data_IF_492233946577
#
_entry.id   IF_492233946577
#
_cell.length_a   1.000
_cell.length_b   1.000
_cell.length_c   1.000
_cell.angle_alpha   90.00
_cell.angle_beta   90.00
_cell.angle_gamma   90.00
#
_symmetry.space_group_name_H-M   'P 1'
#
loop_
_entity.id
_entity.type
_entity.pdbx_description
1 polymer ?
#
# COMPACT_ATOMS: atom_id res chain seq x y z
N UNK A 1 -4.71 13.09 -24.71
CA UNK A 1 -6.83 13.06 -24.61
C UNK A 1 -6.99 11.90 -25.61
N UNK A 2 -6.07 10.38 -25.51
CA UNK A 2 -6.83 9.42 -26.04
C UNK A 2 -6.91 8.59 -24.77
N UNK A 3 -5.64 8.39 -24.02
CA UNK A 3 -5.40 8.54 -22.52
C UNK A 3 -6.77 8.32 -21.58
N UNK A 4 -7.43 9.73 -21.66
CA UNK A 4 -8.78 10.55 -20.40
C UNK A 4 -9.54 9.87 -20.76
N UNK A 5 -10.20 9.33 -22.58
CA UNK A 5 -10.70 9.14 -22.97
C UNK A 5 -11.35 7.43 -22.17
N UNK A 6 -10.40 7.23 -22.58
CA UNK A 6 -10.15 4.99 -21.94
C UNK A 6 -10.75 5.13 -20.55
N UNK A 7 -9.99 6.12 -19.76
CA UNK A 7 -10.40 5.73 -18.45
C UNK A 7 -11.80 6.55 -18.16
N UNK A 8 -12.18 7.17 -18.85
CA UNK A 8 -14.10 7.49 -18.75
C UNK A 8 -14.91 6.56 -18.99
N UNK A 9 -14.09 5.23 -20.07
CA UNK A 9 -14.91 4.64 -20.19
C UNK A 9 -15.14 3.21 -19.65
N UNK A 10 -14.16 2.89 -18.92
CA UNK A 10 -14.29 2.07 -17.88
C UNK A 10 -14.83 1.62 -16.60
N UNK A 11 -14.81 3.51 -16.05
CA UNK A 11 -15.56 3.70 -15.30
C UNK A 11 -17.18 4.02 -15.17
N UNK A 12 -16.82 3.97 -16.41
CA UNK A 12 -19.02 4.08 -16.92
C UNK A 12 -19.16 2.87 -16.96
N UNK A 13 -18.44 1.39 -17.41
CA UNK A 13 -18.63 0.02 -18.14
C UNK A 13 -18.94 -0.75 -16.40
N UNK A 14 -17.69 0.07 -15.59
CA UNK A 14 -17.61 -0.66 -13.81
C UNK A 14 -19.00 -0.08 -13.11
N UNK A 15 -19.67 1.21 -13.24
CA UNK A 15 -20.92 1.56 -12.63
C UNK A 15 -22.16 1.09 -13.08
N UNK A 16 -22.15 0.02 -14.95
CA UNK A 16 -23.01 -0.24 -16.12
C UNK A 16 -23.43 -1.50 -14.92
N UNK A 17 -22.73 -2.27 -14.34
CA UNK A 17 -22.66 -4.05 -13.86
C UNK A 17 -23.00 -3.86 -12.25
N UNK A 18 -22.63 -2.69 -12.12
CA UNK A 18 -23.32 -2.42 -10.24
C UNK A 18 -24.13 -2.21 -10.00
N UNK A 19 -24.80 -1.46 -11.00
CA UNK A 19 -26.85 -1.41 -10.87
C UNK A 19 -27.58 -3.03 -11.07
N UNK A 20 -27.47 -4.18 -11.38
CA UNK A 20 -28.31 -5.26 -11.10
C UNK A 20 -27.55 -5.98 -10.70
N UNK A 21 -27.06 -6.46 -9.45
CA UNK A 21 -26.69 -6.84 -8.38
C UNK A 21 -27.48 -6.15 -7.23
N UNK A 22 -29.12 -6.56 -7.18
CA UNK A 22 -29.69 -5.81 -6.68
C UNK A 22 -29.50 -5.99 -4.88
N UNK A 23 -29.76 -5.31 -4.08
CA UNK A 23 -30.17 -4.56 -2.87
C UNK A 23 -30.70 -6.60 -1.72
N UNK A 24 -29.89 -6.93 -1.35
CA UNK A 24 -30.18 -7.92 -0.19
C UNK A 24 -29.55 -7.81 1.15
N UNK A 25 -30.14 -6.47 2.28
CA UNK A 25 -29.74 -6.18 3.13
C UNK A 25 -29.50 -7.26 4.70
N UNK A 26 -29.15 -7.93 4.66
CA UNK A 26 -29.10 -8.71 5.77
C UNK A 26 -28.39 -7.62 6.97
N UNK A 27 -28.92 -7.39 7.66
CA UNK A 27 -28.41 -6.29 9.24
C UNK A 27 -27.58 -7.02 9.35
N UNK A 28 -26.20 -7.42 9.72
CA UNK A 28 -24.92 -8.54 10.62
C UNK A 28 -25.41 -7.29 12.03
N UNK A 29 -26.34 -7.91 12.69
CA UNK A 29 -26.08 -7.41 14.32
C UNK A 29 -24.28 -7.99 14.56
N UNK A 30 -23.81 -6.81 15.03
CA UNK A 30 -22.53 -7.24 15.43
C UNK A 30 -22.49 -7.62 17.24
N UNK A 31 -22.77 -8.82 17.39
CA UNK A 31 -22.51 -9.34 18.57
C UNK A 31 -21.01 -9.34 18.57
N UNK A 32 -20.74 -8.53 20.07
CA UNK A 32 -19.01 -8.64 20.39
C UNK A 32 -18.74 -9.78 21.40
N UNK A 33 -18.92 -10.90 21.02
CA UNK A 33 -18.33 -11.96 21.56
C UNK A 33 -17.95 -13.08 21.01
N UNK A 34 -17.98 -12.96 19.34
CA UNK A 34 -17.40 -14.11 18.64
C UNK A 34 -15.57 -13.79 18.34
N UNK A 35 -14.86 -13.16 19.28
CA UNK A 35 -13.37 -13.55 18.99
C UNK A 35 -12.98 -14.82 19.54
N UNK A 36 -13.81 -15.71 18.54
CA UNK A 36 -13.08 -17.15 18.29
C UNK A 36 -11.72 -17.11 17.63
N UNK A 37 -11.01 -17.45 18.14
CA UNK A 37 -9.87 -17.66 17.86
C UNK A 37 -10.17 -18.71 16.32
N UNK A 38 -10.25 -18.05 15.28
CA UNK A 38 -10.45 -18.81 14.20
C UNK A 38 -9.36 -19.06 13.96
N UNK A 39 -9.21 -20.31 13.37
CA UNK A 39 -7.85 -21.12 12.11
C UNK A 39 -7.62 -20.11 11.18
N UNK A 40 -6.46 -19.29 11.23
CA UNK A 40 -5.36 -18.58 10.36
C UNK A 40 -5.64 -19.42 9.21
N UNK A 41 -6.36 -20.67 8.59
CA UNK A 41 -6.40 -21.86 7.32
C UNK A 41 -7.66 -21.09 6.73
N UNK A 42 -7.87 -19.91 6.59
CA UNK A 42 -8.60 -19.67 5.42
C UNK A 42 -7.49 -19.72 4.54
N UNK A 43 -7.31 -20.69 3.46
CA UNK A 43 -6.34 -21.29 2.53
C UNK A 43 -5.96 -20.35 1.59
N UNK A 44 -4.77 -19.11 1.68
CA UNK A 44 -5.26 -17.96 0.56
C UNK A 44 -5.24 -18.35 -1.32
N UNK A 45 -6.22 -17.61 -1.41
CA UNK A 45 -6.34 -18.39 -2.90
C UNK A 45 -5.35 -17.62 -3.85
N UNK A 46 -4.82 -18.82 -4.00
CA UNK A 46 -3.38 -18.57 -5.03
C UNK A 46 -3.69 -19.67 -6.39
N UNK A 47 -4.43 -19.48 -7.35
CA UNK A 47 -4.16 -20.26 -8.28
C UNK A 47 -3.23 -20.24 -9.42
N UNK A 48 -2.22 -19.01 -9.43
CA UNK A 48 -1.47 -19.34 -10.73
C UNK A 48 -0.17 -19.33 -9.64
N UNK A 49 -0.24 -19.89 -8.15
CA UNK A 49 1.07 -20.42 -7.49
C UNK A 49 2.56 -20.44 -8.73
N UNK A 50 2.81 -21.28 -9.30
CA UNK A 50 3.80 -21.64 -9.81
C UNK A 50 4.12 -20.86 -10.54
N UNK A 51 3.32 -19.53 -11.39
CA UNK A 51 3.69 -18.63 -12.10
C UNK A 51 4.20 -17.36 -10.48
N UNK A 52 3.76 -17.14 -10.01
CA UNK A 52 3.37 -16.15 -8.46
C UNK A 52 5.19 -16.57 -8.18
N UNK A 53 5.27 -17.54 -8.09
CA UNK A 53 6.94 -18.39 -7.22
C UNK A 53 7.88 -18.04 -8.58
N UNK A 54 7.71 -18.02 -9.32
CA UNK A 54 8.61 -17.56 -10.64
C UNK A 54 9.24 -16.37 -10.84
N UNK A 55 7.87 -15.33 -10.29
CA UNK A 55 8.24 -13.68 -10.53
C UNK A 55 9.06 -13.30 -9.15
N UNK A 56 8.13 -13.98 -8.30
CA UNK A 56 8.67 -13.56 -6.59
C UNK A 56 10.30 -13.95 -6.39
N UNK A 57 10.58 -15.03 -7.38
CA UNK A 57 12.09 -15.65 -7.66
C UNK A 57 12.64 -14.39 -8.63
N UNK A 58 12.75 -14.01 -9.38
CA UNK A 58 12.91 -13.00 -10.12
C UNK A 58 13.04 -11.37 -9.16
N UNK A 59 11.82 -11.62 -8.60
CA UNK A 59 11.98 -10.45 -7.80
C UNK A 59 13.45 -10.53 -6.70
N UNK A 60 13.12 -11.33 -6.49
CA UNK A 60 14.02 -12.02 -4.86
C UNK A 60 15.62 -11.66 -5.60
N UNK A 61 16.02 -12.00 -6.83
CA UNK A 61 17.74 -12.25 -7.23
C UNK A 61 17.27 -10.57 -7.53
N UNK A 62 16.14 -9.78 -8.07
CA UNK A 62 16.13 -8.45 -8.45
C UNK A 62 16.95 -7.27 -7.06
N UNK A 63 16.16 -7.62 -5.82
CA UNK A 63 16.07 -7.25 -4.71
C UNK A 63 17.64 -7.43 -4.28
N UNK A 64 18.44 -8.31 -4.40
CA UNK A 64 19.29 -9.03 -3.91
C UNK A 64 20.71 -8.30 -4.74
N UNK A 65 20.49 -7.96 -5.66
CA UNK A 65 21.79 -7.66 -6.61
C UNK A 65 21.26 -5.95 -6.59
N UNK A 66 20.40 -5.39 -6.92
CA UNK A 66 20.08 -3.70 -7.17
C UNK A 66 19.41 -3.39 -5.97
N UNK A 67 18.11 -3.73 -5.20
CA UNK A 67 17.78 -3.23 -4.58
C UNK A 67 18.97 -2.79 -3.04
N UNK A 68 18.30 -3.85 -2.64
CA UNK A 68 19.47 -4.45 -0.94
C UNK A 68 20.40 -3.55 -1.03
N UNK A 69 21.63 -3.35 -1.88
CA UNK A 69 23.00 -3.28 -2.52
C UNK A 69 22.65 -1.61 -2.30
N UNK A 70 21.56 -1.28 -3.18
CA UNK A 70 21.17 0.27 -3.11
C UNK A 70 20.44 1.13 -1.61
N UNK A 71 19.47 0.46 -0.87
CA UNK A 71 18.90 0.37 -0.06
C UNK A 71 20.23 0.44 1.05
N UNK A 72 21.25 -0.43 1.25
CA UNK A 72 22.60 -0.16 2.09
C UNK A 72 23.23 0.89 2.05
N UNK A 73 23.60 1.43 0.61
CA UNK A 73 24.25 2.38 0.95
C UNK A 73 23.39 3.77 1.01
N UNK A 74 22.10 3.73 0.68
CA UNK A 74 21.19 5.10 1.34
C UNK A 74 21.08 5.09 2.63
N UNK A 75 20.91 3.46 3.55
CA UNK A 75 21.24 3.89 5.45
C UNK A 75 23.04 4.35 5.31
N UNK A 76 23.62 5.04 4.75
CA UNK A 76 24.67 5.51 4.83
C UNK A 76 24.67 6.61 4.98
N UNK A 77 23.62 7.39 4.96
CA UNK A 77 23.30 8.70 4.49
C UNK A 77 23.15 9.31 6.05
N UNK A 78 23.06 10.93 5.96
CA UNK A 78 22.74 11.01 7.78
C UNK A 78 21.54 10.76 7.73
N UNK A 79 20.68 10.44 9.04
CA UNK A 79 19.59 10.42 9.17
C UNK A 79 18.40 11.65 8.89
N UNK A 80 19.09 12.50 9.20
CA UNK A 80 17.89 14.34 8.77
C UNK A 80 17.60 14.08 7.42
N UNK A 81 18.50 13.77 6.40
CA UNK A 81 18.52 13.76 4.72
C UNK A 81 17.88 12.06 4.56
N UNK A 82 18.00 11.21 4.82
CA UNK A 82 16.97 10.19 5.33
C UNK A 82 15.24 10.14 5.24
N UNK A 83 15.41 11.15 6.37
CA UNK A 83 14.12 11.17 7.15
C UNK A 83 13.50 12.62 5.64
N UNK A 84 14.01 13.37 5.32
CA UNK A 84 13.66 14.76 4.60
C UNK A 84 13.26 13.82 3.39
N UNK A 85 13.89 12.95 2.44
CA UNK A 85 13.55 11.97 1.80
C UNK A 85 11.97 11.81 1.66
N UNK A 86 12.01 10.65 3.02
CA UNK A 86 11.17 10.33 3.06
C UNK A 86 9.49 10.90 3.55
N UNK A 87 10.13 12.14 4.47
CA UNK A 87 8.83 12.92 4.53
C UNK A 87 8.26 13.69 2.84
N UNK A 88 9.09 13.88 1.88
CA UNK A 88 8.88 14.49 0.66
C UNK A 88 7.69 13.65 -0.48
N UNK A 89 8.67 12.38 0.15
CA UNK A 89 7.84 11.17 -0.67
C UNK A 89 6.62 11.29 -0.45
N UNK A 90 6.30 10.91 0.73
CA UNK A 90 4.96 10.75 1.88
C UNK A 90 4.32 12.13 1.46
N UNK A 91 4.96 13.36 1.39
CA UNK A 91 3.82 14.48 1.31
C UNK A 91 3.36 14.53 -0.29
N UNK A 92 3.99 13.60 -1.32
CA UNK A 92 3.89 14.03 -2.65
C UNK A 92 2.62 13.14 -2.66
N UNK A 93 2.32 11.80 -1.56
CA UNK A 93 1.35 10.57 -2.27
C UNK A 93 0.10 11.40 -1.08
N UNK A 94 0.22 11.96 -0.31
CA UNK A 94 -1.03 13.04 0.34
C UNK A 94 -2.31 13.53 -0.68
N UNK A 95 -2.01 14.01 -1.81
CA UNK A 95 -3.63 14.11 -2.32
C UNK A 95 -3.86 12.82 -2.82
N UNK A 96 -3.36 11.56 -2.84
CA UNK A 96 -4.14 10.50 -3.59
C UNK A 96 -4.82 10.47 -2.10
N UNK A 97 -3.80 9.81 -1.25
CA UNK A 97 -4.79 10.07 0.15
C UNK A 97 -5.92 10.55 0.83
N UNK A 98 -6.06 11.63 0.80
CA UNK A 98 -7.29 12.73 0.58
C UNK A 98 -7.95 12.17 -0.03
N UNK A 99 -8.03 11.67 -1.32
CA UNK A 99 -8.85 11.18 -2.62
C UNK A 99 -9.17 10.27 -1.63
N UNK A 100 -8.49 8.97 -1.41
CA UNK A 100 -9.17 7.99 -1.22
C UNK A 100 -10.33 7.88 0.54
N UNK A 101 -9.33 8.50 1.20
CA UNK A 101 -10.14 8.96 2.38
C UNK A 101 -11.76 9.74 2.51
N UNK A 102 -11.26 10.75 1.66
CA UNK A 102 -12.88 11.06 0.75
C UNK A 102 -13.76 9.70 0.20
N UNK A 103 -13.47 9.03 -0.55
CA UNK A 103 -13.90 8.06 -0.99
C UNK A 103 -14.62 7.27 -0.36
N UNK A 104 -13.73 6.65 0.92
CA UNK A 104 -14.34 5.54 2.35
C UNK A 104 -15.03 7.00 3.21
N UNK A 105 -15.59 8.24 2.60
CA UNK A 105 -16.04 8.23 4.03
C UNK A 105 -15.45 9.25 5.04
N UNK A 106 -14.26 9.17 4.97
CA UNK A 106 -13.34 9.10 6.14
C UNK A 106 -13.59 11.25 6.50
N UNK A 107 -14.36 11.75 6.99
CA UNK A 107 -14.32 13.61 6.37
C UNK A 107 -13.35 13.74 7.21
N UNK A 108 -13.26 13.58 8.39
CA UNK A 108 -12.17 13.78 9.61
C UNK A 108 -10.75 13.72 9.10
N UNK A 109 -10.18 12.31 8.77
CA UNK A 109 -8.81 11.65 8.65
C UNK A 109 -8.68 12.70 7.02
N UNK A 110 -9.51 12.90 6.23
CA UNK A 110 -9.21 13.71 5.40
C UNK A 110 -9.13 14.93 5.16
N UNK A 111 -9.80 15.69 6.24
CA UNK A 111 -9.53 17.06 6.69
C UNK A 111 -8.03 17.13 7.83
N UNK A 112 -7.83 16.23 8.23
CA UNK A 112 -7.08 15.95 9.14
C UNK A 112 -5.19 16.09 7.87
N UNK A 113 -5.38 15.33 6.75
CA UNK A 113 -4.19 15.07 6.02
C UNK A 113 -4.42 15.95 5.27
N UNK A 114 -5.83 16.90 4.95
CA UNK A 114 -5.26 18.08 4.41
C UNK A 114 -4.55 19.08 5.00
N UNK A 115 -4.35 19.00 6.30
CA UNK A 115 -3.90 20.21 7.17
C UNK A 115 -2.59 20.04 7.30
N UNK A 116 -2.16 18.44 7.24
CA UNK A 116 -0.63 18.09 6.81
C UNK A 116 0.21 18.16 6.08
N UNK A 117 -0.57 17.97 4.43
CA UNK A 117 -0.30 18.50 3.21
C UNK A 117 0.04 19.74 3.56
N UNK A 118 -0.77 21.14 3.72
CA UNK A 118 -0.80 22.30 3.75
C UNK A 118 0.30 22.90 4.22
N UNK A 119 0.44 22.39 5.53
CA UNK A 119 1.44 22.52 7.07
C UNK A 119 2.88 22.00 6.35
N UNK A 120 2.81 20.93 5.74
CA UNK A 120 4.72 20.39 5.40
C UNK A 120 4.91 21.25 3.77
N UNK A 121 3.95 21.36 3.02
CA UNK A 121 4.57 21.85 1.84
C UNK A 121 4.53 23.16 1.86
N UNK A 122 4.32 23.79 2.61
CA UNK A 122 4.45 25.94 3.48
C UNK A 122 5.69 25.29 4.27
N UNK A 123 5.62 25.56 5.70
CA UNK A 123 6.30 25.26 6.24
C UNK A 123 7.35 24.28 6.59
N UNK A 124 6.77 23.10 5.93
CA UNK A 124 8.10 22.20 5.53
C UNK A 124 8.92 22.38 4.68
N UNK A 125 9.06 23.84 3.86
CA UNK A 125 9.72 23.03 2.69
C UNK A 125 9.69 22.21 1.70
N UNK A 126 8.32 22.54 1.57
CA UNK A 126 7.79 21.12 0.41
C UNK A 126 7.92 19.75 0.72
N UNK A 127 7.34 19.28 2.39
CA UNK A 127 7.36 18.27 3.09
C UNK A 127 8.45 17.69 3.38
N UNK A 128 10.52 18.17 3.18
CA UNK A 128 11.07 17.71 3.79
C UNK A 128 10.80 17.58 5.27
N UNK A 129 10.82 18.82 5.75
CA UNK A 129 10.78 18.31 7.14
C UNK A 129 8.63 17.77 7.83
N UNK A 130 8.58 17.39 8.49
CA UNK A 130 7.43 17.23 8.83
C UNK A 130 6.66 18.06 10.07
N UNK A 131 6.15 19.07 9.75
CA UNK A 131 5.71 19.94 10.93
C UNK A 131 4.81 19.61 11.54
N UNK A 132 3.63 18.98 10.70
CA UNK A 132 1.91 18.48 10.95
C UNK A 132 2.35 17.56 12.46
N UNK A 133 3.25 16.67 12.07
CA UNK A 133 3.45 15.92 13.12
C UNK A 133 3.78 16.52 14.71
N UNK A 134 4.89 17.62 14.74
CA UNK A 134 5.25 18.07 15.61
C UNK A 134 3.75 19.09 16.42
N UNK A 135 2.86 19.23 15.44
CA UNK A 135 1.40 20.08 15.84
C UNK A 135 0.15 18.79 15.86
N UNK A 136 0.70 17.44 16.17
CA UNK A 136 -0.22 16.53 16.38
C UNK A 136 -1.54 16.02 15.78
N UNK A 137 -1.09 16.33 14.44
CA UNK A 137 -1.76 15.82 12.66
C UNK A 137 -1.03 14.71 12.34
N UNK A 138 -1.47 13.41 13.14
CA UNK A 138 -0.90 11.98 12.11
C UNK A 138 -1.15 11.45 11.23
N UNK A 139 -0.22 11.01 10.67
CA UNK A 139 0.12 10.51 9.38
C UNK A 139 -0.51 9.12 9.05
N UNK A 140 -1.88 9.26 8.04
CA UNK A 140 -2.91 7.84 8.10
C UNK A 140 -1.90 7.69 6.40
N UNK A 141 -2.62 6.35 6.24
CA UNK A 141 -2.20 5.93 4.86
C UNK A 141 -3.06 5.09 4.28
N UNK A 142 -3.25 5.89 2.87
CA UNK A 142 -4.77 5.29 2.33
C UNK A 142 -4.21 4.77 0.67
N UNK A 143 -5.18 3.71 0.14
CA UNK A 143 -5.43 3.65 -1.44
C UNK A 143 -6.20 3.43 -2.00
N UNK A 144 -6.61 3.18 -3.29
CA UNK A 144 -7.58 2.97 -4.16
C UNK A 144 -8.05 1.38 -3.80
N UNK A 145 -7.26 0.63 -3.28
CA UNK A 145 -7.54 -0.60 -3.05
C UNK A 145 -7.90 -0.96 -2.03
N UNK A 146 -7.58 0.06 -0.69
CA UNK A 146 -8.65 -0.14 0.38
C UNK A 146 -9.87 0.49 0.12
N UNK A 147 -9.94 1.75 -0.59
CA UNK A 147 -11.01 1.79 -1.03
C UNK A 147 -12.10 1.19 -1.65
N UNK A 148 -11.76 0.41 -3.02
CA UNK A 148 -12.27 -0.91 -3.23
C UNK A 148 -12.71 -1.64 -2.45
N UNK A 149 -11.75 -1.99 -1.13
CA UNK A 149 -12.66 -3.28 -0.33
C UNK A 149 -13.49 -2.42 1.11
N UNK A 150 -13.64 -1.18 0.61
CA UNK A 150 -14.60 -0.53 1.71
C UNK A 150 -16.18 -0.59 0.62
N UNK A 151 -15.64 -0.35 -0.50
CA UNK A 151 -17.23 -0.57 -0.99
C UNK A 151 -17.44 -2.19 -1.65
N UNK A 152 -16.99 -3.03 -0.89
CA UNK A 152 -16.92 -4.23 -1.34
C UNK A 152 -16.70 -5.14 -2.38
N UNK A 153 -15.93 -4.55 -2.80
CA UNK A 153 -14.53 -5.53 -3.87
C UNK A 153 -14.18 -6.22 -3.42
N UNK A 154 -14.17 -7.87 -3.48
CA UNK A 154 -13.01 -8.76 -2.75
C UNK A 154 -11.61 -8.61 -3.51
N UNK A 155 -10.82 -9.50 -2.73
CA UNK A 155 -9.70 -9.43 -2.88
C UNK A 155 -9.44 -10.33 -4.67
N UNK A 156 -9.90 -10.88 -5.05
CA UNK A 156 -10.01 -11.80 -5.94
C UNK A 156 -8.65 -13.30 -5.45
N UNK A 157 -7.87 -13.14 -6.38
CA UNK A 157 -6.91 -14.29 -5.91
C UNK A 157 -5.54 -13.51 -6.53
N UNK A 158 -4.70 -14.01 -5.74
CA UNK A 158 -3.29 -13.62 -5.22
C UNK A 158 -2.13 -13.09 -6.35
N UNK A 159 -1.12 -12.57 -6.74
CA UNK A 159 -0.47 -12.35 -7.88
C UNK A 159 0.91 -11.64 -6.96
N UNK A 160 1.73 -11.77 -7.72
CA UNK A 160 3.45 -11.55 -7.81
C UNK A 160 3.50 -10.79 -9.00
N UNK A 161 3.76 -9.48 -8.63
CA UNK A 161 3.73 -8.40 -9.97
C UNK A 161 5.35 -8.41 -10.00
N UNK A 162 5.76 -8.23 -10.88
CA UNK A 162 7.31 -7.83 -11.36
C UNK A 162 7.51 -6.92 -10.92
N UNK A 163 8.89 -7.00 -10.23
CA UNK A 163 9.28 -5.36 -9.40
C UNK A 163 8.20 -5.21 -8.43
N UNK A 164 7.21 -5.06 -8.49
CA UNK A 164 5.98 -4.47 -7.44
C UNK A 164 5.87 -5.38 -6.52
N UNK A 165 6.21 -6.85 -6.38
CA UNK A 165 6.00 -7.58 -5.31
C UNK A 165 4.65 -8.08 -5.26
N UNK A 166 4.54 -8.63 -3.89
CA UNK A 166 2.89 -9.22 -3.71
C UNK A 166 1.67 -7.99 -3.76
N UNK A 167 1.01 -8.68 -4.37
CA UNK A 167 -0.30 -8.63 -4.36
C UNK A 167 -1.80 -8.90 -4.74
N UNK A 168 -2.82 -8.37 -4.78
CA UNK A 168 -4.10 -9.43 -5.35
C UNK A 168 -5.04 -8.43 -6.60
N UNK A 169 -5.64 -8.98 -6.93
CA UNK A 169 -6.63 -8.65 -8.19
C UNK A 169 -7.09 -7.07 -7.93
N UNK A 170 -7.73 -7.28 -6.22
CA UNK A 170 -8.32 -5.38 -6.28
C UNK A 170 -7.48 -4.94 -6.15
N UNK A 171 -6.30 -5.07 -5.32
CA UNK A 171 -5.06 -4.01 -4.70
C UNK A 171 -4.25 -3.66 -6.36
N UNK A 172 -3.97 -4.72 -7.14
CA UNK A 172 -3.52 -4.40 -8.65
C UNK A 172 -4.42 -3.71 -9.68
N UNK A 173 -5.42 -3.72 -9.33
CA UNK A 173 -6.75 -2.26 -10.16
C UNK A 173 -6.36 -1.28 -9.56
N UNK A 174 -6.42 -0.98 -7.83
CA UNK A 174 -6.17 -0.07 -7.14
C UNK A 174 -5.07 1.02 -7.53
N UNK A 175 -3.52 0.30 -7.69
CA UNK A 175 -2.34 0.60 -7.95
C UNK A 175 -2.50 1.05 -9.49
N UNK A 176 -3.31 0.70 -10.54
CA UNK A 176 -3.83 1.35 -11.58
C UNK A 176 -4.35 2.41 -11.76
N UNK A 177 -5.02 2.73 -10.91
CA UNK A 177 -6.10 3.77 -10.34
C UNK A 177 -5.44 4.99 -10.48
N UNK A 178 -4.47 4.52 -9.50
CA UNK A 178 -3.30 5.57 -8.48
C UNK A 178 -2.57 5.86 -9.40
N UNK A 179 -2.18 5.12 -10.42
CA UNK A 179 -1.21 5.43 -11.39
C UNK A 179 -1.46 6.61 -12.42
N UNK A 180 -2.61 6.48 -12.56
CA UNK A 180 -3.57 7.34 -13.73
C UNK A 180 -3.94 8.80 -13.04
N UNK A 181 -4.44 8.50 -11.99
CA UNK A 181 -4.85 9.81 -11.10
C UNK A 181 -4.10 10.57 -10.19
N UNK A 182 -2.58 10.16 -10.15
CA UNK A 182 -1.52 10.75 -9.23
C UNK A 182 -1.08 12.53 -10.13
N UNK A 183 -1.44 13.43 -9.69
CA UNK A 183 -1.20 14.70 -9.85
C UNK A 183 0.11 14.79 -10.55
N UNK A 184 0.78 13.84 -9.73
CA UNK A 184 2.87 14.30 -10.36
C UNK A 184 2.66 13.60 -11.69
N UNK A 185 2.45 12.23 -11.87
CA UNK A 185 2.72 11.65 -12.39
C UNK A 185 1.69 12.36 -13.94
N UNK A 186 0.39 13.12 -13.94
CA UNK A 186 -0.40 13.92 -14.94
C UNK A 186 0.58 14.96 -14.83
N UNK A 187 1.60 15.79 -14.14
CA UNK A 187 2.12 16.59 -14.44
C UNK A 187 3.12 16.56 -15.09
N UNK A 188 4.01 15.00 -14.89
CA UNK A 188 5.26 14.53 -15.77
C UNK A 188 5.19 14.32 -17.38
N UNK A 189 3.72 13.95 -17.47
CA UNK A 189 3.59 13.55 -18.41
C UNK A 189 3.47 14.65 -18.96
N UNK A 190 2.26 15.85 -18.61
CA UNK A 190 1.88 17.05 -19.40
C UNK A 190 3.45 18.15 -19.92
N UNK A 191 4.01 17.92 -18.68
CA UNK A 191 5.23 18.72 -19.45
C UNK A 191 6.78 18.08 -19.91
N UNK A 192 6.18 17.12 -20.65
CA UNK A 192 7.30 16.19 -21.10
C UNK A 192 8.30 15.68 -20.30
N UNK A 193 8.13 15.50 -19.16
CA UNK A 193 9.23 15.15 -18.36
C UNK A 193 9.15 13.68 -17.92
N UNK A 194 9.06 12.24 -18.57
CA UNK A 194 8.54 11.12 -18.26
C UNK A 194 9.70 10.30 -17.29
N UNK A 195 11.13 10.96 -17.06
CA UNK A 195 12.10 10.68 -16.35
C UNK A 195 11.74 10.40 -14.55
N UNK A 196 10.75 11.70 -14.36
CA UNK A 196 10.32 11.67 -13.43
C UNK A 196 9.68 10.31 -12.65
N UNK A 197 8.89 10.05 -13.29
CA UNK A 197 8.05 8.75 -12.38
C UNK A 197 9.18 7.71 -12.55
N UNK A 198 10.08 7.03 -12.90
CA UNK A 198 10.79 6.30 -12.91
C UNK A 198 12.16 6.39 -11.87
N UNK A 199 11.98 8.13 -11.62
CA UNK A 199 13.16 8.52 -10.67
C UNK A 199 12.27 8.49 -8.90
N UNK A 200 11.39 8.62 -9.23
CA UNK A 200 10.08 8.66 -7.98
C UNK A 200 10.00 7.57 -6.96
N UNK A 201 9.66 6.61 -8.31
CA UNK A 201 9.04 5.38 -7.96
C UNK A 201 10.95 4.20 -7.25
N UNK A 202 11.77 4.38 -7.90
CA UNK A 202 12.69 4.00 -7.70
C UNK A 202 13.54 4.38 -6.40
N UNK A 203 13.26 5.79 -6.00
CA UNK A 203 13.74 6.72 -4.84
C UNK A 203 12.78 6.28 -3.85
N UNK A 204 11.39 5.97 -3.69
CA UNK A 204 11.15 5.10 -2.81
C UNK A 204 10.62 4.37 -2.30
N UNK A 205 11.19 2.84 -3.35
CA UNK A 205 11.39 1.67 -3.02
C UNK A 205 12.27 1.50 -2.53
N UNK A 206 13.11 2.15 -2.75
CA UNK A 206 15.56 2.37 -2.00
C UNK A 206 14.55 2.53 -0.51
N UNK A 207 14.22 3.58 -0.18
CA UNK A 207 13.77 4.47 0.67
C UNK A 207 13.11 3.64 1.68
N UNK A 208 11.86 2.82 1.53
CA UNK A 208 11.05 1.73 1.81
C UNK A 208 11.46 0.91 2.29
N UNK A 209 12.85 0.40 1.06
CA UNK A 209 13.64 -1.05 1.69
C UNK A 209 14.75 -0.94 2.62
N UNK A 210 15.02 0.56 2.60
CA UNK A 210 16.04 0.81 3.62
C UNK A 210 15.39 0.92 5.03
N UNK A 211 14.26 0.74 4.92
CA UNK A 211 13.68 0.70 6.43
C UNK A 211 13.41 -1.02 7.03
N UNK A 212 13.40 -1.64 5.84
CA UNK A 212 12.53 -3.17 6.66
C UNK A 212 14.10 -3.94 6.23
N UNK A 213 14.99 -3.45 6.10
CA UNK A 213 16.08 -4.59 5.36
C UNK A 213 16.60 -5.37 6.40
N UNK A 214 16.13 -5.38 7.84
CA UNK A 214 16.29 -6.59 8.88
C UNK A 214 15.47 -7.40 8.74
N UNK A 215 14.41 -6.64 8.93
CA UNK A 215 13.10 -7.53 8.53
C UNK A 215 12.65 -8.55 7.59
N UNK A 216 13.46 -8.34 6.72
CA UNK A 216 13.46 -9.23 5.20
C UNK A 216 13.99 -9.88 5.16
N UNK A 217 15.84 -9.79 5.84
CA UNK A 217 16.54 -10.48 5.65
C UNK A 217 15.95 -11.77 6.97
N UNK A 218 15.82 -11.32 8.01
CA UNK A 218 15.56 -12.41 9.15
C UNK A 218 14.24 -12.96 8.79
N UNK A 219 13.00 -12.60 8.11
CA UNK A 219 12.45 -13.62 7.22
C UNK A 219 12.78 -14.89 6.12
N UNK A 220 13.62 -13.63 5.12
CA UNK A 220 14.49 -15.00 4.16
C UNK A 220 15.34 -15.66 4.80
N UNK A 221 15.95 -15.61 5.99
CA UNK A 221 16.76 -16.44 6.57
C UNK A 221 15.99 -17.63 7.35
N UNK A 222 15.24 -17.44 8.28
CA UNK A 222 14.57 -18.38 9.61
C UNK A 222 12.91 -18.99 8.73
N UNK A 223 12.33 -18.29 7.32
CA UNK A 223 11.20 -19.14 6.81
C UNK A 223 11.37 -20.21 6.42
N UNK A 224 10.67 -21.43 6.59
CA UNK A 224 11.17 -22.42 5.93
C UNK A 224 10.47 -22.20 4.00
N UNK A 225 9.28 -21.51 3.86
CA UNK A 225 8.93 -21.37 2.88
C UNK A 225 8.92 -19.55 2.70
N UNK A 226 9.90 -19.40 2.05
CA UNK A 226 9.90 -17.32 2.08
C UNK A 226 9.15 -16.75 1.35
N UNK A 227 8.58 -17.64 0.45
CA UNK A 227 7.20 -17.60 -0.56
C UNK A 227 6.13 -17.28 0.49
N UNK A 228 6.10 -18.33 1.21
CA UNK A 228 4.50 -18.35 1.60
C UNK A 228 4.06 -17.56 3.14
N UNK A 229 5.74 -17.25 3.38
CA UNK A 229 5.96 -16.27 4.76
C UNK A 229 5.61 -14.66 4.25
N UNK A 230 6.19 -14.81 3.15
CA UNK A 230 5.66 -13.03 2.63
C UNK A 230 4.36 -13.03 1.69
N UNK A 231 3.77 -14.29 1.45
CA UNK A 231 2.18 -14.34 1.32
C UNK A 231 1.49 -13.67 2.36
N UNK A 232 2.10 -14.21 3.39
CA UNK A 232 0.77 -14.31 4.41
C UNK A 232 1.27 -13.04 5.26
N UNK A 233 2.42 -13.00 5.13
CA UNK A 233 2.54 -10.95 5.75
C UNK A 233 1.61 -10.25 4.81
N UNK A 234 2.05 -9.99 3.58
CA UNK A 234 0.87 -9.06 2.58
C UNK A 234 -0.35 -9.20 3.05
N UNK A 235 -0.88 -10.44 3.48
CA UNK A 235 -2.49 -10.41 3.72
C UNK A 235 -2.81 -10.14 5.15
N UNK A 236 -2.05 -10.28 5.94
CA UNK A 236 -2.12 -9.54 7.23
C UNK A 236 -2.01 -8.27 7.00
N UNK A 237 -0.96 -7.49 6.73
CA UNK A 237 -0.81 -6.37 6.91
C UNK A 237 -2.15 -5.58 6.10
N UNK A 238 -2.44 -6.33 4.86
CA UNK A 238 -3.34 -5.78 3.96
C UNK A 238 -4.55 -5.57 4.66
N UNK A 239 -4.85 -6.82 5.73
CA UNK A 239 -6.42 -7.06 6.40
C UNK A 239 -6.59 -5.55 7.33
N UNK A 240 -4.88 -5.14 7.96
CA UNK A 240 -5.12 -4.51 9.02
C UNK A 240 -4.88 -3.32 8.23
N UNK A 241 -4.84 -2.52 7.16
CA UNK A 241 -4.79 -1.66 6.73
C UNK A 241 -6.34 -1.16 5.88
N UNK A 242 -7.14 -2.09 5.98
CA UNK A 242 -8.30 -2.26 5.38
C UNK A 242 -9.02 -1.55 6.64
N UNK A 243 -8.76 -2.09 7.85
CA UNK A 243 -9.66 -2.30 9.02
C UNK A 243 -9.00 -0.92 9.87
N UNK A 244 -8.12 0.29 9.07
CA UNK A 244 -7.76 0.97 9.62
C UNK A 244 -7.59 1.13 11.17
N UNK A 245 -6.44 -0.02 11.33
CA UNK A 245 -6.08 -0.58 12.63
C UNK A 245 -4.96 0.02 12.98
N UNK A 246 -4.39 0.78 13.64
CA UNK A 246 -3.40 1.83 13.67
C UNK A 246 -1.86 0.96 14.42
N UNK A 247 -1.06 1.02 14.24
CA UNK A 247 0.03 -0.19 14.40
C UNK A 247 0.41 0.75 16.46
N UNK A 248 -0.30 1.97 16.46
CA UNK A 248 0.03 2.24 17.81
C UNK A 248 -1.40 1.32 18.69
N UNK A 249 -2.40 0.68 18.11
CA UNK A 249 -2.92 -0.52 18.92
C UNK A 249 -1.98 -1.36 19.73
N UNK A 250 -1.17 -1.49 20.38
CA UNK A 250 -0.78 -2.50 21.30
C UNK A 250 -1.56 -3.65 21.43
N UNK A 251 -2.14 -4.38 20.72
CA UNK A 251 -2.35 -5.44 20.14
C UNK A 251 -1.49 -6.12 19.17
N UNK A 252 -0.03 -6.96 19.66
CA UNK A 252 0.16 -7.84 18.99
C UNK A 252 -0.15 -8.68 17.96
N UNK A 253 0.09 -8.14 16.79
CA UNK A 253 -0.21 -9.58 15.94
C UNK A 253 -0.01 -10.51 16.17
N UNK A 254 -1.04 -11.76 16.40
CA UNK A 254 -0.08 -12.74 16.99
C UNK A 254 0.65 -13.76 16.14
N UNK A 255 2.46 -13.28 16.57
CA UNK A 255 3.14 -14.16 16.22
C UNK A 255 2.84 -15.40 16.25
N UNK A 256 3.09 -16.05 15.45
CA UNK A 256 2.94 -17.50 14.91
C UNK A 256 3.70 -18.30 15.92
N UNK A 257 3.22 -18.23 16.79
CA UNK A 257 4.22 -19.41 18.29
C UNK A 257 3.90 -20.58 17.02
N UNK A 258 4.50 -21.12 16.55
CA UNK A 258 5.18 -22.49 16.45
C UNK A 258 5.60 -23.09 17.79
N UNK A 259 5.05 -23.39 18.00
CA UNK A 259 5.36 -24.54 19.12
C UNK A 259 5.64 -25.78 18.27
N UNK A 260 7.02 -26.11 19.06
CA UNK A 260 7.78 -27.42 18.37
C UNK A 260 7.20 -28.66 19.26
N UNK A 261 6.34 -29.34 19.33
CA UNK A 261 5.88 -30.88 19.89
C UNK A 261 7.31 -31.55 19.78
#
# INVERSE_FOLDING_TARGET
>A
MAIFKISIVFISLFFYNFSLLGAESDTVKTSSSDFETGNFEDEIYDPLEPINRAIFGFNNVADKIILEPAAKAYRKLPSPIQTGIGNFLSNLKMPLVIVNQLLQGQGKNASESTGRFLVNSTAGLFGLIDVADKIGLEQTQEDFGQTLATWGVGDGFYLVLPIFGPSNVRDTAGMVLAYTTDPVNAYAVREGEPWILPVRTATNAVDQRSKIIDEVNAMRNNSLDYYAAVRSSYYQNRKAAILNIDDNSQTPLPLISIEFE
#
